data_IF_467312322628
#
_entry.id   IF_467312322628
#
_cell.length_a   1.000
_cell.length_b   1.000
_cell.length_c   1.000
_cell.angle_alpha   90.00
_cell.angle_beta   90.00
_cell.angle_gamma   90.00
#
_symmetry.space_group_name_H-M   'P 1'
#
loop_
_entity.id
_entity.type
_entity.pdbx_description
1 polymer ?
#
# COMPACT_ATOMS: atom_id res chain seq x y z
N UNK A 1 0.85 -6.19 6.39
CA UNK A 1 1.20 -5.24 4.81
C UNK A 1 0.90 -4.38 5.02
N UNK A 2 -0.35 -3.69 5.06
CA UNK A 2 -0.48 -2.47 5.45
C UNK A 2 0.37 -1.21 6.49
N UNK A 3 0.08 -2.23 7.60
CA UNK A 3 1.00 -1.84 8.55
C UNK A 3 2.30 -1.24 8.20
N UNK A 4 3.16 -2.38 7.47
CA UNK A 4 4.37 -1.69 6.89
C UNK A 4 4.63 -0.98 5.96
N UNK A 5 3.20 -0.85 5.40
CA UNK A 5 3.36 0.50 4.06
C UNK A 5 3.02 1.85 5.01
N UNK A 6 2.85 2.04 6.46
CA UNK A 6 2.44 2.99 7.06
C UNK A 6 3.64 3.09 7.60
N UNK A 7 4.23 2.26 8.07
CA UNK A 7 5.78 2.57 9.12
C UNK A 7 6.84 3.09 8.43
N UNK A 8 7.10 2.62 6.86
CA UNK A 8 7.89 2.58 6.17
C UNK A 8 7.70 4.36 5.97
N UNK A 9 6.25 4.75 5.22
CA UNK A 9 6.31 6.37 5.16
C UNK A 9 6.57 6.95 6.50
N UNK A 10 6.23 6.39 7.64
CA UNK A 10 6.76 7.21 9.05
C UNK A 10 8.08 7.58 9.25
N UNK A 11 8.64 6.27 9.32
CA UNK A 11 10.23 6.23 9.03
C UNK A 11 11.25 7.33 7.70
N UNK A 12 10.77 7.14 6.72
CA UNK A 12 10.79 8.37 5.58
C UNK A 12 10.32 9.28 5.83
N UNK A 13 9.63 10.03 6.76
CA UNK A 13 9.38 11.17 6.93
C UNK A 13 8.44 11.77 5.91
N UNK A 14 7.52 10.76 5.55
CA UNK A 14 6.63 11.22 4.31
C UNK A 14 5.33 11.18 4.94
N UNK A 15 4.24 11.75 4.88
CA UNK A 15 3.01 12.19 4.72
C UNK A 15 2.24 11.07 4.98
N UNK A 16 1.48 9.98 6.41
CA UNK A 16 0.90 9.35 6.32
C UNK A 16 -0.46 9.82 5.58
N UNK A 17 -0.65 9.30 4.03
CA UNK A 17 -1.65 9.41 3.58
C UNK A 17 -2.41 8.42 2.55
N UNK A 18 -3.67 8.65 1.94
CA UNK A 18 -3.91 7.59 1.06
C UNK A 18 -3.15 7.26 -0.30
N UNK A 19 -2.47 8.47 -1.12
CA UNK A 19 -1.72 8.55 -2.14
C UNK A 19 -0.80 7.93 -1.39
N UNK A 20 0.11 8.11 -0.53
CA UNK A 20 1.53 7.68 -0.32
C UNK A 20 1.09 6.46 0.39
N UNK A 21 0.52 5.61 0.98
CA UNK A 21 0.35 4.11 0.95
C UNK A 21 -0.09 3.99 -0.89
N UNK A 22 -0.75 4.07 -1.27
CA UNK A 22 -1.18 3.28 -2.48
C UNK A 22 0.26 3.39 -2.90
N UNK A 23 0.90 4.30 -3.39
CA UNK A 23 2.53 4.34 -3.92
C UNK A 23 3.37 3.45 -3.23
N UNK A 24 3.00 3.14 -2.38
CA UNK A 24 4.01 2.15 -1.24
C UNK A 24 4.05 0.70 -1.42
N UNK A 25 2.58 0.56 -1.52
CA UNK A 25 1.65 -0.70 -1.81
C UNK A 25 2.02 -1.26 -3.25
N UNK A 26 1.93 0.00 -4.28
CA UNK A 26 2.39 -0.86 -5.83
C UNK A 26 4.18 -0.97 -5.36
N UNK A 27 5.08 0.27 -5.18
CA UNK A 27 6.51 -0.69 -4.92
C UNK A 27 6.61 -1.86 -4.44
N UNK A 28 5.90 -2.10 -3.79
CA UNK A 28 5.64 -3.48 -2.78
C UNK A 28 5.38 -4.72 -4.07
N UNK A 29 4.80 -4.40 -4.75
CA UNK A 29 3.89 -5.56 -5.58
C UNK A 29 5.12 -5.38 -6.83
N UNK A 30 5.82 -4.37 -7.04
CA UNK A 30 6.63 -4.17 -8.43
C UNK A 30 8.01 -5.18 -7.45
N UNK A 31 8.58 -4.96 -6.57
CA UNK A 31 9.50 -5.77 -6.06
C UNK A 31 9.21 -7.34 -5.50
N UNK A 32 7.88 -7.55 -5.47
CA UNK A 32 7.76 -8.66 -4.95
C UNK A 32 7.25 -9.60 -6.01
N UNK A 33 8.87 -10.84 -6.05
CA UNK A 33 8.13 -12.48 -7.05
C UNK A 33 7.49 -13.50 -6.16
N UNK A 34 7.13 -13.87 -5.17
CA UNK A 34 6.72 -14.10 -4.91
C UNK A 34 5.12 -14.49 -4.99
N UNK A 35 4.18 -15.12 -5.72
CA UNK A 35 2.91 -14.81 -6.84
C UNK A 35 1.95 -14.47 -5.12
N UNK A 36 1.83 -15.04 -4.22
CA UNK A 36 1.44 -15.33 -2.90
C UNK A 36 1.45 -14.28 -2.24
N UNK A 37 2.17 -13.41 -1.83
CA UNK A 37 2.68 -12.46 -1.25
C UNK A 37 1.99 -11.27 -2.09
N UNK A 38 2.39 -11.38 -3.78
CA UNK A 38 1.71 -10.25 -4.46
C UNK A 38 0.03 -10.38 -4.08
N UNK A 39 -0.32 -11.75 -4.30
CA UNK A 39 -1.99 -11.44 -4.25
C UNK A 39 -2.24 -10.89 -2.79
N UNK A 40 -1.99 -10.95 -1.89
CA UNK A 40 -1.89 -10.23 -0.58
C UNK A 40 -1.76 -8.87 -0.94
N UNK A 41 -0.57 -8.57 -1.73
CA UNK A 41 -0.69 -7.07 -1.31
C UNK A 41 -1.62 -6.35 -2.44
N UNK A 42 -1.37 -7.08 -3.29
CA UNK A 42 -3.00 -6.69 -4.74
C UNK A 42 -4.84 -6.36 -4.10
N UNK A 43 -4.87 -7.11 -2.99
CA UNK A 43 -5.88 -7.57 -2.28
C UNK A 43 -5.73 -6.26 -1.17
N UNK A 44 -4.71 -6.11 -0.67
CA UNK A 44 -4.76 -5.20 0.35
C UNK A 44 -4.53 -3.70 -0.78
N UNK A 45 -3.79 -3.72 -1.35
CA UNK A 45 -4.26 -2.17 -2.61
C UNK A 45 -5.63 -1.81 -3.25
N UNK A 46 -6.49 -2.86 -3.56
CA UNK A 46 -8.03 -2.79 -4.01
C UNK A 46 -8.44 -2.36 -3.04
N UNK A 47 -8.30 -3.10 -1.62
CA UNK A 47 -9.69 -1.84 -0.31
C UNK A 47 -8.71 -1.18 0.33
N UNK A 48 -7.55 -0.40 0.23
CA UNK A 48 -7.40 1.46 -0.16
C UNK A 48 -7.99 1.82 -1.18
N UNK A 49 -7.54 0.95 -2.33
CA UNK A 49 -8.51 2.12 -3.28
C UNK A 49 -10.00 2.05 -3.13
N UNK A 50 -10.81 1.42 -2.80
CA UNK A 50 -12.25 1.40 -2.53
C UNK A 50 -12.62 2.37 -1.53
N UNK A 51 -11.64 2.37 -0.47
CA UNK A 51 -12.26 3.17 0.58
C UNK A 51 -11.73 5.03 0.44
N UNK A 52 -10.16 4.92 -0.21
CA UNK A 52 -9.81 6.17 -0.97
C UNK A 52 -11.41 6.73 -1.77
N UNK A 53 -12.06 5.77 -2.76
CA UNK A 53 -12.85 6.33 -3.55
C UNK A 53 -14.23 6.74 -3.17
N UNK A 54 -14.23 5.79 -1.89
CA UNK A 54 -16.18 6.26 -1.24
C UNK A 54 -15.21 7.56 -0.29
N UNK A 55 -14.60 7.50 -0.16
CA UNK A 55 -14.01 8.56 0.89
C UNK A 55 -13.90 9.91 -0.16
N UNK A 56 -14.27 10.15 -1.56
CA UNK A 56 -13.75 11.75 -2.30
C UNK A 56 -15.72 11.70 -2.93
#
# INVERSE_FOLDING_TARGET
MLGQAVTNLMLSGDNVNNKNIILSLIHSLETTSDILKADVIRKTLEIVLRYTADDM
#
